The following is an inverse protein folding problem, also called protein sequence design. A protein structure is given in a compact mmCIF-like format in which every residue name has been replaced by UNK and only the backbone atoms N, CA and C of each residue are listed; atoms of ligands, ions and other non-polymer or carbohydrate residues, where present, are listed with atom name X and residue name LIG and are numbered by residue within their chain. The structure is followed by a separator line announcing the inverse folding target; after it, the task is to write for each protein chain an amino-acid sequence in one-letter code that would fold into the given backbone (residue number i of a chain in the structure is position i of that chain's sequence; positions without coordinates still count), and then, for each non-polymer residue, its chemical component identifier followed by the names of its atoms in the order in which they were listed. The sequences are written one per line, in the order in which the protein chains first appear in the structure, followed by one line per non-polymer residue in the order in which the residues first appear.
data_IF_007446535081
#
_entry.id   IF_007446535081
#
_cell.length_a   1.000
_cell.length_b   1.000
_cell.length_c   1.000
_cell.angle_alpha   90.00
_cell.angle_beta   90.00
_cell.angle_gamma   90.00
#
_symmetry.space_group_name_H-M   'P 1'
#
loop_
_entity.id
_entity.type
_entity.pdbx_description
1 polymer ?
#
# COMPACT_ATOMS: atom_id res chain seq x y z
N UNK A 1 -20.61 -1.97 -4.57
CA UNK A 1 -19.43 -1.90 -5.55
C UNK A 1 -18.17 -2.06 -4.83
N UNK A 2 -17.55 -2.91 -4.96
CA UNK A 2 -16.38 -3.27 -3.90
C UNK A 2 -15.25 -2.63 -4.90
N UNK A 3 -14.79 -1.48 -4.32
CA UNK A 3 -13.22 -0.68 -4.17
C UNK A 3 -11.89 -1.15 -4.16
N UNK A 4 -11.82 -2.28 -5.30
CA UNK A 4 -11.05 -3.04 -5.45
C UNK A 4 -9.64 -2.11 -5.74
N UNK A 5 -9.23 -1.23 -5.20
CA UNK A 5 -8.03 -0.29 -5.16
C UNK A 5 -6.59 -1.06 -4.69
N UNK A 6 -6.35 -2.12 -4.86
CA UNK A 6 -5.69 -3.55 -4.77
C UNK A 6 -4.64 -2.47 -5.34
N UNK A 7 -3.59 -2.20 -4.15
CA UNK A 7 -2.07 -1.42 -4.48
C UNK A 7 -1.47 -1.83 -6.11
N UNK A 8 -1.70 -1.22 -6.99
CA UNK A 8 -1.01 -0.48 -8.44
C UNK A 8 0.40 -1.35 -8.63
N UNK A 9 0.87 -1.06 -7.27
CA UNK A 9 2.07 -1.84 -7.12
C UNK A 9 2.43 -3.34 -7.68
N UNK A 10 1.47 -4.29 -7.66
CA UNK A 10 1.51 -5.94 -7.82
C UNK A 10 0.88 -6.05 -9.17
N UNK A 11 1.48 -5.16 -10.34
CA UNK A 11 1.06 -5.62 -11.56
C UNK A 11 -0.23 -6.30 -12.51
N UNK A 12 -1.21 -5.54 -11.52
CA UNK A 12 -2.77 -6.33 -12.03
C UNK A 12 -2.95 -7.39 -11.34
N UNK A 13 -1.91 -8.39 -10.50
CA UNK A 13 -1.95 -9.45 -10.00
C UNK A 13 -3.07 -9.90 -9.06
N UNK A 14 -3.71 -10.62 -9.14
CA UNK A 14 -4.72 -10.51 -7.64
C UNK A 14 -4.19 -10.97 -6.18
N UNK A 15 -3.90 -10.38 -5.49
CA UNK A 15 -3.48 -9.82 -4.13
C UNK A 15 -4.99 -10.13 -3.39
N UNK A 16 -5.35 -11.57 -2.96
CA UNK A 16 -6.59 -11.48 -1.55
C UNK A 16 -6.79 -10.80 -0.51
N UNK A 17 -7.11 -10.23 -0.49
CA UNK A 17 -7.06 -9.17 1.12
C UNK A 17 -8.39 -9.74 1.84
N UNK A 18 -8.38 -8.99 3.36
CA UNK A 18 -9.14 -9.55 3.86
C UNK A 18 -9.17 -7.84 4.37
N UNK A 19 -10.12 -7.29 5.09
CA UNK A 19 -11.02 -6.32 5.80
C UNK A 19 -11.06 -6.56 7.50
N UNK A 20 -10.38 -6.12 8.50
CA UNK A 20 -10.58 -6.38 10.13
C UNK A 20 -11.72 -5.40 10.77
N UNK A 21 -13.09 -5.44 11.00
CA UNK A 21 -13.12 -4.35 11.35
C UNK A 21 -12.97 -4.14 13.05
N UNK A 22 -12.44 -4.66 13.48
CA UNK A 22 -12.03 -4.67 14.90
C UNK A 22 -10.99 -3.84 15.12
N UNK A 23 -10.38 -3.69 14.34
CA UNK A 23 -9.22 -3.43 14.08
C UNK A 23 -8.51 -2.32 12.88
N UNK A 24 -10.03 -2.31 12.38
CA UNK A 24 -10.05 -1.19 11.12
C UNK A 24 -8.32 -0.93 10.44
N UNK A 25 -8.73 -2.49 10.06
CA UNK A 25 -7.03 -2.83 9.31
C UNK A 25 -7.15 -3.78 7.75
N UNK A 26 -6.85 -3.46 6.85
CA UNK A 26 -6.36 -4.14 5.80
C UNK A 26 -5.24 -5.14 5.94
N UNK A 27 -6.23 -6.69 5.32
CA UNK A 27 -5.43 -7.77 5.46
C UNK A 27 -4.43 -8.21 4.15
N UNK A 28 -3.21 -8.66 3.96
CA UNK A 28 -3.16 -9.16 2.54
C UNK A 28 -2.39 -10.74 2.65
N UNK A 29 -2.81 -11.11 1.80
CA UNK A 29 -2.18 -12.60 1.71
C UNK A 29 -0.86 -12.41 1.09
N UNK A 30 0.06 -12.80 2.57
CA UNK A 30 1.60 -13.26 2.22
C UNK A 30 1.80 -13.82 0.78
N UNK A 31 1.69 -15.06 0.97
CA UNK A 31 1.56 -16.36 -0.32
C UNK A 31 1.45 -15.32 -1.32
N UNK A 32 0.50 -14.82 -1.92
CA UNK A 32 0.32 -14.17 -2.86
C UNK A 32 0.98 -13.40 -3.73
N UNK A 33 1.59 -12.45 -2.48
CA UNK A 33 2.57 -11.41 -2.30
C UNK A 33 3.69 -11.89 -2.87
N UNK A 34 4.16 -12.98 -1.91
CA UNK A 34 5.36 -13.78 -2.91
C UNK A 34 5.72 -14.58 -3.64
N UNK A 35 4.37 -15.04 -3.93
CA UNK A 35 4.30 -15.55 -5.47
C UNK A 35 4.29 -14.75 -6.85
N UNK A 36 4.09 -13.15 -6.57
CA UNK A 36 3.98 -12.26 -7.75
C UNK A 36 5.79 -11.58 -7.72
N UNK A 37 6.07 -11.49 -6.44
CA UNK A 37 7.36 -10.47 -6.56
C UNK A 37 8.55 -12.31 -6.60
N UNK A 38 8.18 -13.24 -6.20
CA UNK A 38 9.58 -14.38 -6.51
C UNK A 38 8.91 -15.06 -8.21
N UNK A 39 8.02 -14.68 -9.00
CA UNK A 39 7.43 -15.39 -9.94
C UNK A 39 7.02 -16.68 -9.54
N UNK A 40 6.60 -16.85 -8.74
CA UNK A 40 6.15 -18.33 -8.93
C UNK A 40 4.96 -18.84 -9.70
N UNK A 41 4.67 -19.63 -10.45
CA UNK A 41 4.15 -19.83 -11.08
C UNK A 41 2.70 -20.79 -10.70
N UNK A 42 2.95 -21.03 -9.01
CA UNK A 42 1.87 -21.91 -8.45
C UNK A 42 1.67 -21.44 -7.21
N UNK A 43 0.38 -21.49 -6.58
CA UNK A 43 0.47 -20.86 -5.42
C UNK A 43 1.53 -22.14 -4.19
N UNK A 44 1.20 -23.48 -4.71
CA UNK A 44 1.97 -24.16 -3.94
C UNK A 44 3.77 -23.76 -3.53
N UNK A 45 4.11 -23.62 -4.81
CA UNK A 45 5.41 -23.04 -5.16
C UNK A 45 5.67 -21.96 -3.99
N UNK A 46 4.48 -20.80 -4.19
CA UNK A 46 4.76 -19.78 -3.56
C UNK A 46 4.50 -19.80 -2.01
N UNK A 47 3.81 -21.08 -1.65
CA UNK A 47 3.58 -21.51 -0.31
C UNK A 47 4.71 -22.17 0.42
N UNK A 48 5.75 -23.01 -0.46
CA UNK A 48 7.07 -23.29 -0.16
C UNK A 48 7.58 -22.50 0.10
N UNK A 49 7.99 -21.49 -0.87
CA UNK A 49 8.78 -20.07 -0.63
C UNK A 49 8.94 -19.08 0.56
N UNK A 50 7.18 -19.08 0.90
CA UNK A 50 7.39 -18.55 1.92
C UNK A 50 7.34 -19.30 3.35
N UNK A 51 7.80 -20.93 3.13
CA UNK A 51 7.94 -21.31 4.35
C UNK A 51 9.54 -21.09 4.69
N UNK A 52 10.41 -21.24 3.58
CA UNK A 52 11.70 -21.51 3.32
C UNK A 52 12.19 -19.66 4.08
N UNK A 53 11.46 -18.57 3.40
CA UNK A 53 11.65 -17.65 4.23
C UNK A 53 11.29 -17.20 5.31
N UNK A 54 10.34 -18.05 6.06
CA UNK A 54 10.18 -17.80 7.61
C UNK A 54 11.16 -18.38 8.05
N UNK A 55 11.14 -19.75 7.63
CA UNK A 55 12.58 -20.37 8.84
C UNK A 55 13.93 -19.41 8.23
N UNK A 56 14.59 -18.72 7.53
CA UNK A 56 15.69 -18.03 7.47
C UNK A 56 15.53 -16.46 8.08
N UNK A 57 14.11 -15.70 7.98
CA UNK A 57 13.68 -14.43 9.11
C UNK A 57 13.95 -14.97 10.47
N UNK A 58 13.93 -16.37 10.85
CA UNK A 58 14.04 -17.03 11.91
C UNK A 58 15.64 -16.87 12.44
N UNK A 59 16.15 -17.87 11.58
CA UNK A 59 17.42 -17.19 11.56
C UNK A 59 18.29 -16.45 11.97
N UNK A 60 17.77 -15.58 11.18
CA UNK A 60 18.47 -13.57 11.06
C UNK A 60 17.65 -13.38 12.51
N UNK A 61 17.45 -13.99 13.25
CA UNK A 61 16.62 -13.03 14.19
C UNK A 61 15.47 -12.05 14.30
N UNK A 62 15.03 -12.19 12.91
CA UNK A 62 13.66 -11.36 12.62
C UNK A 62 12.38 -12.12 12.87
N UNK A 63 12.24 -12.49 14.12
CA UNK A 63 11.10 -13.30 14.58
C UNK A 63 9.47 -12.39 14.59
N UNK A 64 10.09 -10.77 15.08
CA UNK A 64 8.51 -10.16 14.95
C UNK A 64 8.48 -9.82 14.25
N UNK A 65 8.75 -9.91 13.13
CA UNK A 65 8.20 -9.49 11.57
C UNK A 65 7.26 -10.88 11.70
N UNK A 66 7.55 -12.13 11.92
CA UNK A 66 6.53 -13.55 12.20
C UNK A 66 5.39 -13.29 12.69
N UNK A 67 5.99 -13.02 14.62
CA UNK A 67 4.82 -12.61 15.20
C UNK A 67 3.47 -11.97 15.10
N UNK A 68 3.64 -11.11 14.13
CA UNK A 68 2.36 -10.66 13.96
C UNK A 68 1.66 -10.74 12.90
N UNK A 69 1.72 -11.50 11.93
CA UNK A 69 1.42 -12.66 11.20
C UNK A 69 0.19 -13.30 11.74
N UNK A 70 -1.17 -12.89 10.89
CA UNK A 70 -2.04 -13.70 11.67
C UNK A 70 -2.40 -14.90 10.32
N UNK A 71 -3.47 -15.47 10.68
CA UNK A 71 -3.82 -16.61 9.90
C UNK A 71 -5.56 -16.40 9.57
N UNK A 72 -6.11 -16.05 8.34
CA UNK A 72 -7.43 -15.65 8.06
C UNK A 72 -7.78 -16.69 7.04
N UNK A 73 -9.14 -17.53 6.94
CA UNK A 73 -9.64 -18.35 6.04
C UNK A 73 -9.98 -17.22 4.54
N UNK A 74 -9.06 -17.05 3.94
CA UNK A 74 -9.43 -16.53 2.46
C UNK A 74 -10.09 -17.46 1.53
N UNK A 75 -10.68 -17.15 0.27
CA UNK A 75 -11.07 -17.62 -0.66
C UNK A 75 -9.67 -18.24 -1.25
N UNK A 76 -9.93 -19.51 -2.03
CA UNK A 76 -8.86 -20.02 -2.68
C UNK A 76 -9.63 -19.72 -3.85
N UNK A 77 -8.83 -20.68 -4.69
CA UNK A 77 -8.94 -20.25 -7.25
C UNK A 77 -10.17 -21.14 -6.75
N UNK A 78 -9.78 -22.06 -6.23
CA UNK A 78 -11.21 -23.76 -6.10
C UNK A 78 -12.23 -23.36 -5.77
N UNK A 79 -12.33 -22.30 -4.98
CA UNK A 79 -13.95 -21.37 -4.06
C UNK A 79 -13.56 -22.13 -2.69
N UNK A 80 -12.80 -22.69 -2.42
CA UNK A 80 -12.66 -23.43 -1.09
C UNK A 80 -12.25 -22.32 -0.16
N UNK A 81 -12.42 -21.79 1.13
CA UNK A 81 -11.96 -21.41 2.11
C UNK A 81 -11.00 -22.05 2.77
N UNK A 82 -9.31 -21.51 2.98
CA UNK A 82 -8.45 -22.51 3.45
C UNK A 82 -7.90 -21.02 4.17
N UNK A 83 -7.28 -21.21 5.66
CA UNK A 83 -6.31 -20.59 6.49
C UNK A 83 -4.69 -20.00 5.47
N UNK A 84 -4.71 -19.23 5.82
CA UNK A 84 -3.69 -18.17 4.68
C UNK A 84 -2.82 -17.29 5.61
N UNK A 85 -1.81 -17.25 5.84
CA UNK A 85 -1.14 -16.28 6.70
C UNK A 85 -1.32 -15.27 5.73
N UNK A 86 -1.51 -14.45 6.64
CA UNK A 86 -2.19 -12.66 5.81
C UNK A 86 -0.98 -11.78 6.81
N UNK A 87 -0.79 -10.51 6.68
CA UNK A 87 -0.09 -9.58 7.26
C UNK A 87 -0.59 -8.07 7.23
N UNK A 88 -0.97 -6.97 8.11
CA UNK A 88 -1.46 -6.04 7.82
C UNK A 88 -0.27 -5.24 6.62
N UNK A 89 -0.73 -3.74 6.66
CA UNK A 89 0.23 -3.08 5.52
C UNK A 89 2.03 -3.06 5.90
N UNK A 90 2.32 -2.64 7.56
CA UNK A 90 3.57 -2.56 7.54
C UNK A 90 4.21 -3.94 7.26
N UNK A 91 3.48 -5.17 7.76
CA UNK A 91 4.05 -6.03 8.44
C UNK A 91 4.38 -6.80 6.69
N UNK A 92 3.58 -6.41 5.82
CA UNK A 92 3.91 -6.74 4.26
C UNK A 92 5.22 -5.82 3.82
N UNK A 93 4.68 -4.59 3.97
CA UNK A 93 6.45 -3.87 3.44
C UNK A 93 7.65 -4.16 4.01
N UNK A 94 7.72 -4.78 5.40
CA UNK A 94 9.44 -5.21 6.17
C UNK A 94 9.27 -6.42 5.22
N UNK A 95 8.18 -7.83 5.01
CA UNK A 95 8.00 -9.00 4.86
C UNK A 95 9.08 -8.65 3.15
N UNK A 96 8.48 -7.99 2.39
CA UNK A 96 8.64 -7.15 0.83
C UNK A 96 10.34 -7.17 0.73
N UNK A 97 10.98 -6.24 1.58
CA UNK A 97 12.25 -6.15 2.16
C UNK A 97 13.02 -6.97 2.00
N UNK A 98 12.66 -8.05 2.91
CA UNK A 98 13.18 -9.25 3.26
C UNK A 98 13.06 -10.19 1.71
N UNK A 99 12.55 -10.07 0.68
CA UNK A 99 12.45 -10.62 -0.38
C UNK A 99 13.49 -10.38 -1.28
N UNK A 100 14.33 -11.90 -1.59
CA UNK A 100 15.82 -11.01 -2.32
C UNK A 100 15.24 -11.42 -4.32
N UNK A 101 14.42 -10.84 -4.93
CA UNK A 101 13.98 -10.95 -5.84
C UNK A 101 14.69 -9.77 -6.73
N UNK A 102 14.91 -9.63 -8.20
CA UNK A 102 14.64 -8.52 -9.06
C UNK A 102 13.43 -8.16 -9.34
N UNK A 103 12.14 -8.89 -9.01
CA UNK A 103 10.89 -8.04 -9.26
C UNK A 103 10.32 -7.14 -7.97
N UNK A 104 11.10 -7.32 -6.71
CA UNK A 104 10.53 -6.79 -4.96
C UNK A 104 11.94 -5.27 -5.47
N UNK A 105 13.14 -4.96 -6.41
CA UNK A 105 13.52 -4.25 -6.33
C UNK A 105 12.85 -2.72 -6.40
N UNK A 106 11.82 -2.63 -7.66
CA UNK A 106 11.55 -1.56 -7.99
C UNK A 106 10.36 -0.74 -6.80
N UNK A 107 9.61 -2.16 -6.35
CA UNK A 107 9.28 -1.93 -4.59
C UNK A 107 10.20 -0.89 -3.75
N UNK A 108 11.37 -1.65 -3.40
CA UNK A 108 12.39 -0.99 -2.56
C UNK A 108 12.97 -0.09 -2.82
N UNK A 109 12.64 0.10 -4.11
CA UNK A 109 13.33 1.88 -4.49
C UNK A 109 12.29 2.82 -4.43
N UNK A 110 10.61 2.35 -4.55
CA UNK A 110 10.25 3.28 -4.08
C UNK A 110 9.53 3.33 -3.30
N UNK A 111 9.91 2.29 -1.88
CA UNK A 111 9.41 2.36 -0.57
C UNK A 111 11.09 3.67 0.33
N UNK A 112 12.05 3.16 -0.37
CA UNK A 112 13.18 4.65 0.14
C UNK A 112 12.70 6.17 -0.49
N UNK A 113 11.91 5.92 -2.28
CA UNK A 113 12.22 7.47 -2.30
C UNK A 113 11.21 7.70 -1.62
N UNK A 114 9.17 6.92 -0.83
CA UNK A 114 8.59 7.56 -0.18
C UNK A 114 9.36 8.18 1.14
N UNK A 115 10.44 6.85 2.04
CA UNK A 115 10.65 7.43 2.74
C UNK A 115 11.61 8.89 2.96
N UNK A 116 12.24 8.68 1.88
CA UNK A 116 13.23 10.03 1.63
C UNK A 116 12.13 11.31 2.03
N UNK A 117 10.89 11.73 0.80
CA UNK A 117 10.25 12.07 0.48
C UNK A 117 9.63 12.88 1.86
N UNK A 118 9.70 11.62 3.32
CA UNK A 118 9.02 12.38 4.21
C UNK A 118 9.67 12.33 5.23
N UNK A 119 11.24 12.56 5.12
CA UNK A 119 11.94 12.78 5.90
C UNK A 119 12.43 14.19 5.21
N UNK A 120 12.08 15.06 4.38
CA UNK A 120 11.96 15.91 3.66
C UNK A 120 11.17 16.83 4.07
N UNK A 121 9.96 16.15 3.69
CA UNK A 121 8.95 17.03 4.80
C UNK A 121 8.80 17.39 5.90
N UNK A 122 9.36 16.17 6.55
CA UNK A 122 9.50 16.81 8.19
C UNK A 122 10.76 18.03 8.61
N UNK A 123 11.69 18.15 7.55
CA UNK A 123 12.85 19.14 7.38
C UNK A 123 12.25 20.51 7.12
N UNK A 124 11.25 20.48 6.35
CA UNK A 124 10.63 21.41 5.08
C UNK A 124 9.38 21.23 5.11
N UNK A 125 7.89 21.76 5.94
CA UNK A 125 6.89 21.57 6.19
C UNK A 125 5.97 22.10 4.81
N UNK A 126 6.43 22.87 3.91
CA UNK A 126 6.40 23.96 3.21
C UNK A 126 5.89 22.59 1.62
N UNK A 127 7.05 21.41 1.44
CA UNK A 127 6.86 20.62 0.80
C UNK A 127 5.57 19.67 0.86
N UNK A 128 4.95 19.46 1.83
CA UNK A 128 3.95 19.22 2.62
C UNK A 128 2.77 19.41 1.25
N UNK A 129 2.71 20.65 1.51
CA UNK A 129 1.64 21.87 1.25
C UNK A 129 1.40 21.08 -0.62
N UNK A 130 3.06 21.66 -1.28
CA UNK A 130 3.29 20.95 -2.50
C UNK A 130 2.91 19.38 -2.76
N UNK A 131 3.01 18.41 -2.61
CA UNK A 131 2.49 17.58 -2.29
C UNK A 131 1.62 17.21 -2.38
N UNK A 132 0.55 18.43 -1.42
CA UNK A 132 -1.00 17.99 -1.21
C UNK A 132 -1.29 18.42 -2.49
N UNK A 133 -0.89 19.73 -3.18
CA UNK A 133 -1.43 20.07 -4.10
C UNK A 133 -1.85 19.43 -5.12
N UNK A 134 -0.06 18.80 -5.36
CA UNK A 134 0.02 17.68 -6.77
C UNK A 134 -0.79 16.42 -6.32
N UNK A 135 -0.94 16.01 -5.70
CA UNK A 135 -2.01 15.08 -5.58
C UNK A 135 -3.70 15.18 -5.37
N UNK A 136 -3.70 16.26 -5.15
CA UNK A 136 -5.66 16.48 -5.57
C UNK A 136 -5.30 17.40 -6.94
N UNK A 137 -4.25 17.63 -7.51
CA UNK A 137 -4.16 17.74 -9.13
C UNK A 137 -4.69 16.47 -10.02
N UNK A 138 -3.56 15.88 -9.50
CA UNK A 138 -3.59 14.19 -10.10
C UNK A 138 -4.90 13.31 -9.81
N UNK A 139 -5.68 13.65 -8.36
CA UNK A 139 -7.04 12.81 -8.58
C UNK A 139 -7.97 13.74 -8.98
N UNK A 140 -7.91 14.61 -9.81
CA UNK A 140 -9.18 15.81 -10.53
C UNK A 140 -9.70 16.43 -9.59
N UNK A 141 -9.80 16.67 -8.33
CA UNK A 141 -10.43 17.06 -7.31
C UNK A 141 -10.17 18.66 -7.40
N UNK A 142 -8.92 19.31 -7.77
CA UNK A 142 -9.02 20.44 -8.36
C UNK A 142 -9.21 20.93 -9.49
N UNK A 143 -9.61 19.63 -10.42
CA UNK A 143 -10.16 20.67 -11.92
C UNK A 143 -11.71 20.87 -11.84
N UNK A 144 -12.66 20.08 -11.31
CA UNK A 144 -13.89 20.69 -11.10
C UNK A 144 -13.95 21.92 -10.35
N UNK A 145 -13.34 22.10 -9.08
CA UNK A 145 -13.37 23.63 -8.63
C UNK A 145 -11.97 24.32 -9.83
N UNK A 146 -10.97 24.62 -10.49
CA UNK A 146 -10.56 24.98 -11.11
C UNK A 146 -11.30 25.35 -12.53
N UNK A 147 -12.60 24.17 -13.03
CA UNK A 147 -13.20 24.88 -13.83
C UNK A 147 -13.98 25.98 -13.39
N UNK A 148 -15.04 25.80 -12.16
CA UNK A 148 -15.99 26.61 -12.12
C UNK A 148 -15.01 27.80 -11.65
N UNK A 149 -14.03 28.21 -11.17
CA UNK A 149 -13.31 29.28 -10.69
C UNK A 149 -12.58 30.09 -11.51
N UNK A 150 -11.87 29.68 -12.54
CA UNK A 150 -11.37 30.24 -14.11
C UNK A 150 -9.71 30.38 -12.99
N UNK A 151 -9.35 29.59 -12.36
CA UNK A 151 -7.91 30.63 -11.50
C UNK A 151 -6.84 30.92 -12.92
N UNK A 152 -6.18 32.37 -12.42
CA UNK A 152 -5.27 32.86 -13.40
C UNK A 152 -4.07 32.63 -12.70
N UNK A 153 -2.85 32.13 -12.31
CA UNK A 153 -1.88 31.51 -11.85
C UNK A 153 -2.11 30.52 -10.87
N UNK A 154 -0.95 30.81 -10.17
CA UNK A 154 -0.18 29.54 -8.62
C UNK A 154 -0.49 29.55 -7.83
N UNK A 155 -0.80 31.50 -7.49
CA UNK A 155 -1.47 31.50 -6.04
C UNK A 155 -3.13 31.39 -6.15
N UNK A 156 -3.66 31.49 -7.17
CA UNK A 156 -5.05 31.53 -6.85
C UNK A 156 -5.13 29.45 -6.95
N UNK A 157 -4.61 28.95 -7.88
CA UNK A 157 -4.63 27.39 -7.79
C UNK A 157 -4.21 26.98 -6.87
N UNK A 158 -3.21 27.64 -6.45
CA UNK A 158 -3.01 26.46 -3.94
C UNK A 158 -4.16 27.42 -3.71
N UNK A 159 -5.04 28.83 -3.51
CA UNK A 159 -6.32 29.26 -2.85
C UNK A 159 -7.28 28.01 -2.84
N UNK A 160 -7.64 27.66 -3.98
CA UNK A 160 -8.41 26.77 -4.61
C UNK A 160 -8.29 25.06 -3.98
N UNK A 161 -6.68 24.63 -3.87
CA UNK A 161 -6.45 23.39 -3.73
C UNK A 161 -6.43 23.27 -2.07
N UNK A 162 -6.26 24.24 -1.35
CA UNK A 162 -6.98 24.64 0.03
C UNK A 162 -8.08 24.49 0.57
N UNK A 163 -9.21 25.46 -0.20
CA UNK A 163 -10.56 25.43 -0.02
C UNK A 163 -11.17 23.79 -0.14
N UNK A 164 -10.23 23.17 -1.15
CA UNK A 164 -10.97 21.74 -1.66
C UNK A 164 -10.61 20.52 -0.37
N UNK A 165 -8.88 21.13 -0.27
CA UNK A 165 -8.49 19.83 1.25
C UNK A 165 -9.16 20.08 2.48
N UNK A 166 -9.83 21.81 3.01
CA UNK A 166 -10.77 22.10 3.83
C UNK A 166 -12.35 21.14 3.89
N UNK A 167 -12.77 21.29 2.47
CA UNK A 167 -14.51 20.66 2.01
C UNK A 167 -14.05 19.04 2.46
N UNK A 168 -13.08 18.63 2.22
CA UNK A 168 -12.37 17.24 2.38
C UNK A 168 -12.63 16.93 3.72
N UNK A 169 -11.71 17.52 4.18
CA UNK A 169 -11.25 17.49 5.77
C UNK A 169 -12.70 17.79 6.29
N UNK A 170 -13.94 18.78 6.34
CA UNK A 170 -14.69 18.59 7.38
C UNK A 170 -15.82 17.48 7.20
N UNK A 171 -15.65 17.14 5.39
CA UNK A 171 -16.85 15.62 5.33
C UNK A 171 -16.29 14.72 6.12
N UNK A 172 -15.01 14.66 7.16
CA UNK A 172 -15.36 13.33 7.10
C UNK A 172 -15.38 13.46 8.70
N UNK A 173 -15.77 14.54 9.28
CA UNK A 173 -16.13 14.70 10.91
C UNK A 173 -17.93 14.68 11.10
N UNK A 174 -18.71 14.52 10.36
CA UNK A 174 -19.58 14.06 10.21
C UNK A 174 -20.68 13.01 9.98
#
# INVERSE_FOLDING_TARGET
MSNNKTLQLFEDQPIRTAWDPEEEEWYFSIVDVVGVLTEQSTARNASTYWAVLKKRLKQEGADELLTNCKQLKLKASDGKRRLTDVADTEQLLRIIQSIPSKKAEPFKLWLAQVGKERIEETLDPELIAEHMIATYERKGYTRELSQEKHPQGFEQSKTIAQIGGSIAGNARKD
#
